data_IF_069452214376
#
_entry.id   IF_069452214376
#
_cell.length_a   1.000
_cell.length_b   1.000
_cell.length_c   1.000
_cell.angle_alpha   90.00
_cell.angle_beta   90.00
_cell.angle_gamma   90.00
#
_symmetry.space_group_name_H-M   'P 1'
#
loop_
_entity.id
_entity.type
_entity.pdbx_description
1 polymer ?
#
# COMPACT_ATOMS: atom_id res chain seq x y z
N UNK A 1 0.82 -49.55 41.10
CA UNK A 1 0.91 -49.50 39.38
C UNK A 1 1.52 -48.12 39.01
N UNK A 2 3.13 -48.72 38.84
CA UNK A 2 3.79 -47.66 37.83
C UNK A 2 3.75 -47.40 36.85
N UNK A 3 3.14 -46.29 36.15
CA UNK A 3 2.78 -46.04 34.92
C UNK A 3 3.99 -45.78 33.96
N UNK A 4 4.63 -46.65 33.13
CA UNK A 4 5.71 -46.61 32.33
C UNK A 4 5.50 -45.56 31.16
N UNK A 5 6.28 -44.57 31.74
CA UNK A 5 6.86 -43.25 30.37
C UNK A 5 7.14 -43.88 29.48
N UNK A 6 6.96 -44.25 28.42
CA UNK A 6 7.33 -44.06 27.26
C UNK A 6 8.48 -43.10 26.59
N UNK A 7 9.48 -43.00 27.02
CA UNK A 7 10.18 -42.24 26.08
C UNK A 7 10.60 -42.31 24.42
N UNK A 8 10.65 -40.60 23.98
CA UNK A 8 10.84 -40.52 22.83
C UNK A 8 12.27 -41.21 21.91
N UNK A 9 12.48 -41.76 21.06
CA UNK A 9 13.24 -42.35 20.37
C UNK A 9 14.09 -40.71 19.90
N UNK A 10 15.44 -40.81 20.03
CA UNK A 10 15.93 -39.88 18.96
C UNK A 10 15.49 -40.07 17.49
N UNK A 11 15.70 -41.39 17.02
CA UNK A 11 15.16 -41.04 15.38
C UNK A 11 13.48 -40.13 15.13
N UNK A 12 12.71 -40.83 16.21
CA UNK A 12 11.66 -39.82 16.13
C UNK A 12 12.12 -38.45 16.16
N UNK A 13 12.59 -38.46 16.59
CA UNK A 13 13.18 -36.52 16.93
C UNK A 13 13.66 -35.89 15.69
N UNK A 14 15.06 -36.50 15.00
CA UNK A 14 15.57 -36.66 13.92
C UNK A 14 14.43 -36.26 12.57
N UNK A 15 13.79 -37.24 12.64
CA UNK A 15 12.63 -37.33 11.36
C UNK A 15 11.99 -36.57 11.63
N UNK A 16 11.57 -35.85 12.54
CA UNK A 16 10.47 -34.30 12.80
C UNK A 16 11.40 -33.11 12.56
N UNK A 17 12.09 -33.33 12.89
CA UNK A 17 13.07 -32.04 12.46
C UNK A 17 13.44 -31.75 11.38
N UNK A 18 13.65 -33.19 10.10
CA UNK A 18 13.84 -33.08 8.74
C UNK A 18 12.47 -32.84 8.20
N UNK A 19 11.69 -33.30 8.31
CA UNK A 19 10.18 -32.95 7.87
C UNK A 19 10.18 -31.28 7.55
N UNK A 20 10.02 -31.00 9.34
CA UNK A 20 9.50 -29.57 9.35
C UNK A 20 10.85 -28.79 8.94
N UNK A 21 11.82 -29.37 8.49
CA UNK A 21 13.46 -28.16 7.74
C UNK A 21 12.78 -28.27 6.31
N UNK A 22 11.91 -29.65 5.82
CA UNK A 22 11.35 -29.44 4.60
C UNK A 22 10.54 -28.58 3.91
N UNK A 23 9.40 -28.78 5.09
CA UNK A 23 7.89 -27.75 4.62
C UNK A 23 8.45 -26.68 4.51
N UNK A 24 9.46 -25.86 6.06
CA UNK A 24 9.83 -24.68 6.17
C UNK A 24 10.80 -24.31 4.89
N UNK A 25 11.23 -24.62 4.29
CA UNK A 25 12.46 -24.06 3.40
C UNK A 25 10.91 -24.01 1.77
N UNK A 26 10.30 -24.99 1.58
CA UNK A 26 9.40 -24.70 0.52
C UNK A 26 8.31 -23.48 1.21
N UNK A 27 7.63 -23.45 2.58
CA UNK A 27 6.72 -22.79 2.76
C UNK A 27 7.33 -21.22 2.93
N UNK A 28 7.97 -21.04 3.11
CA UNK A 28 8.87 -19.86 3.60
C UNK A 28 8.72 -18.84 2.47
N UNK A 29 9.09 -19.33 1.24
CA UNK A 29 8.76 -18.22 0.13
C UNK A 29 8.33 -18.11 -0.11
N UNK A 30 6.81 -18.90 -0.58
CA UNK A 30 5.30 -18.22 -0.78
C UNK A 30 5.02 -17.59 0.33
N UNK A 31 4.91 -17.39 1.06
CA UNK A 31 4.46 -16.11 2.28
C UNK A 31 4.79 -14.92 2.13
N UNK A 32 5.94 -15.02 1.80
CA UNK A 32 6.29 -13.40 1.42
C UNK A 32 5.66 -13.20 0.37
N UNK A 33 6.01 -13.92 -1.07
CA UNK A 33 5.15 -13.40 -2.22
C UNK A 33 3.50 -12.69 -2.33
N UNK A 34 2.95 -13.72 -1.03
CA UNK A 34 1.35 -13.62 -0.92
C UNK A 34 1.38 -12.04 0.04
N UNK A 35 2.34 -11.91 0.72
CA UNK A 35 2.41 -10.23 1.33
C UNK A 35 2.43 -9.67 0.34
N UNK A 36 3.35 -9.25 -0.13
CA UNK A 36 3.47 -8.24 -1.04
C UNK A 36 2.24 -8.45 -1.68
N UNK A 37 1.84 -8.86 -2.72
CA UNK A 37 0.74 -8.87 -3.74
C UNK A 37 -1.10 -8.38 -2.80
N UNK A 38 -0.82 -9.02 -1.41
CA UNK A 38 -1.76 -8.22 -0.89
C UNK A 38 -1.93 -6.44 -0.22
N UNK A 39 -0.93 -6.74 0.04
CA UNK A 39 0.18 -4.88 0.22
C UNK A 39 -0.74 -3.71 -1.38
N UNK A 40 -0.10 -4.36 -2.58
CA UNK A 40 -0.28 -4.02 -3.83
C UNK A 40 -1.49 -4.16 -3.96
N UNK A 41 -2.54 -5.19 -3.88
CA UNK A 41 -3.88 -4.97 -4.02
C UNK A 41 -4.95 -4.04 -2.92
N UNK A 42 -4.15 -3.82 -2.03
CA UNK A 42 -4.81 -3.02 -1.04
C UNK A 42 -4.39 -1.65 -1.31
N UNK A 43 -2.90 -0.88 -2.38
CA UNK A 43 -2.86 -0.40 -2.70
C UNK A 43 -3.63 0.76 -3.71
N UNK A 44 -3.83 0.02 -4.75
CA UNK A 44 -4.73 -0.68 -5.78
C UNK A 44 -6.01 -0.13 -5.02
N UNK A 45 -6.55 -0.40 -4.20
CA UNK A 45 -7.90 -0.09 -3.90
C UNK A 45 -7.88 1.38 -2.98
N UNK A 46 -6.97 1.97 -2.65
CA UNK A 46 -6.61 2.83 -2.22
C UNK A 46 -6.81 4.02 -3.11
N UNK A 47 -6.09 3.99 -4.06
CA UNK A 47 -5.83 4.84 -5.02
C UNK A 47 -7.08 5.02 -5.84
N UNK A 48 -7.65 3.91 -6.23
CA UNK A 48 -9.09 3.85 -6.89
C UNK A 48 -10.30 4.60 -5.92
N UNK A 49 -10.28 3.91 -4.92
CA UNK A 49 -10.99 5.21 -3.59
C UNK A 49 -10.96 6.59 -3.49
N UNK A 50 -9.70 7.49 -3.88
CA UNK A 50 -9.21 8.10 -3.54
C UNK A 50 -9.09 8.99 -4.83
N UNK A 51 -9.15 8.80 -6.01
CA UNK A 51 -9.22 8.94 -7.13
C UNK A 51 -10.91 9.51 -7.45
N UNK A 52 -11.60 8.18 -7.46
CA UNK A 52 -12.98 7.96 -7.54
C UNK A 52 -13.57 9.39 -6.28
N UNK A 53 -12.80 9.88 -4.94
CA UNK A 53 -13.15 10.98 -4.49
C UNK A 53 -13.19 12.10 -4.75
N UNK A 54 -11.49 12.81 -5.95
CA UNK A 54 -11.14 13.29 -6.58
C UNK A 54 -11.96 13.97 -7.51
N UNK A 55 -13.15 12.98 -8.46
CA UNK A 55 -13.97 13.11 -9.48
C UNK A 55 -14.77 13.41 -8.84
N UNK A 56 -15.57 12.80 -7.51
CA UNK A 56 -16.70 12.97 -7.45
C UNK A 56 -16.49 14.73 -6.90
N UNK A 57 -15.65 15.25 -6.20
CA UNK A 57 -15.46 16.81 -5.60
C UNK A 57 -15.40 17.26 -6.81
N UNK A 58 -14.55 17.27 -7.77
CA UNK A 58 -14.74 17.72 -9.23
C UNK A 58 -15.98 17.82 -9.90
N UNK A 59 -16.77 16.90 -9.97
CA UNK A 59 -18.09 16.87 -10.30
C UNK A 59 -19.01 17.83 -9.43
N UNK A 60 -19.12 17.97 -7.95
CA UNK A 60 -19.93 19.23 -7.17
C UNK A 60 -19.26 20.36 -7.27
N UNK A 61 -17.90 20.27 -8.16
CA UNK A 61 -17.19 21.90 -7.61
C UNK A 61 -17.08 22.34 -9.55
N UNK A 62 -18.04 22.27 -10.53
CA UNK A 62 -18.19 22.70 -11.75
C UNK A 62 -16.39 22.01 -11.95
N UNK A 63 -16.13 21.27 -12.04
CA UNK A 63 -15.04 20.50 -12.93
C UNK A 63 -14.00 21.15 -12.10
N UNK A 64 -13.72 21.74 -11.35
CA UNK A 64 -12.77 22.17 -10.35
C UNK A 64 -11.96 20.90 -9.33
N UNK A 65 -10.66 20.75 -9.29
CA UNK A 65 -10.39 19.67 -8.37
C UNK A 65 -9.78 20.28 -6.94
N UNK A 66 -9.99 19.19 -5.96
CA UNK A 66 -9.33 19.82 -4.91
C UNK A 66 -7.92 20.28 -4.65
N UNK A 67 -7.87 21.93 -4.28
CA UNK A 67 -7.08 22.28 -3.85
C UNK A 67 -5.62 21.48 -3.02
N UNK A 68 -4.72 21.74 -3.42
CA UNK A 68 -3.80 20.33 -2.61
C UNK A 68 -2.22 21.78 -2.44
N UNK A 69 -1.92 22.12 -1.10
CA UNK A 69 -0.64 22.99 -0.77
C UNK A 69 0.52 22.13 0.17
N UNK A 70 1.39 22.77 0.31
CA UNK A 70 2.28 21.81 1.09
C UNK A 70 2.57 20.42 1.11
N UNK A 71 1.64 19.74 2.39
CA UNK A 71 1.93 18.38 2.24
C UNK A 71 0.23 17.60 2.44
N UNK A 72 -0.67 18.64 1.88
CA UNK A 72 -2.15 18.24 1.79
C UNK A 72 -3.00 18.19 3.29
N UNK A 73 -2.23 18.39 4.34
CA UNK A 73 -2.53 19.11 5.47
C UNK A 73 -3.21 20.41 5.71
N UNK A 74 -4.02 20.54 7.14
CA UNK A 74 -5.23 21.86 7.43
C UNK A 74 -6.23 22.47 6.92
N UNK A 75 -6.83 23.26 6.96
CA UNK A 75 -8.05 23.79 6.73
C UNK A 75 -7.98 24.29 5.45
N UNK A 76 -9.34 23.85 4.25
CA UNK A 76 -9.70 24.25 3.17
C UNK A 76 -8.45 23.44 2.10
N UNK A 77 -7.96 22.41 2.89
CA UNK A 77 -6.45 21.27 1.85
C UNK A 77 -7.37 20.17 1.37
N UNK A 78 -6.73 19.60 0.50
CA UNK A 78 -6.88 18.26 0.40
C UNK A 78 -7.21 17.40 0.88
N UNK A 79 -7.06 17.39 2.39
CA UNK A 79 -7.78 16.08 3.42
C UNK A 79 -8.81 16.52 3.53
N UNK A 80 -9.11 17.71 4.09
CA UNK A 80 -10.17 18.42 4.27
C UNK A 80 -11.33 18.43 2.93
N UNK A 81 -10.83 19.04 2.07
CA UNK A 81 -11.98 19.08 1.16
C UNK A 81 -12.50 17.49 0.21
N UNK A 82 -11.30 16.27 0.38
CA UNK A 82 -12.18 14.95 0.43
C UNK A 82 -12.88 14.19 1.40
N UNK A 83 -12.63 14.70 2.73
CA UNK A 83 -13.35 14.30 3.72
C UNK A 83 -14.62 13.76 3.78
N UNK A 84 -15.44 14.42 2.45
CA UNK A 84 -16.78 14.10 2.41
C UNK A 84 -17.32 13.10 1.51
N UNK A 85 -16.20 12.89 0.53
CA UNK A 85 -16.13 11.64 -0.48
C UNK A 85 -15.46 10.78 0.12
N UNK A 86 -14.27 10.67 0.78
CA UNK A 86 -13.69 9.30 0.89
C UNK A 86 -14.19 9.20 2.95
N UNK A 87 -14.50 8.37 3.35
CA UNK A 87 -14.77 7.81 4.52
C UNK A 87 -13.67 7.55 5.55
N UNK A 88 -13.81 8.63 6.54
CA UNK A 88 -12.57 8.29 7.83
C UNK A 88 -11.78 9.17 7.72
N UNK A 89 -10.11 8.61 8.27
CA UNK A 89 -9.34 9.14 7.82
C UNK A 89 -8.28 9.00 6.76
N UNK A 90 -8.21 10.08 6.13
CA UNK A 90 -7.23 9.95 4.85
C UNK A 90 -5.90 8.81 4.84
N UNK A 91 -5.84 7.86 3.81
CA UNK A 91 -5.38 6.90 3.82
C UNK A 91 -3.91 7.01 3.93
N UNK A 92 -3.10 6.11 4.90
CA UNK A 92 -1.58 5.70 4.28
C UNK A 92 -1.40 5.01 3.40
N UNK A 93 -0.06 5.71 2.68
CA UNK A 93 0.62 4.60 1.88
C UNK A 93 0.76 3.44 2.31
N UNK A 94 0.66 2.09 1.63
CA UNK A 94 1.30 0.85 2.36
C UNK A 94 2.82 0.79 1.79
N UNK A 95 3.03 1.72 0.53
CA UNK A 95 4.39 1.32 0.40
C UNK A 95 5.23 2.79 0.37
N UNK A 96 6.91 2.63 0.29
CA UNK A 96 7.72 3.36 0.54
C UNK A 96 7.35 4.45 1.56
N UNK A 97 7.84 5.62 1.52
CA UNK A 97 7.32 6.87 2.95
C UNK A 97 5.89 6.37 2.98
N UNK A 98 5.34 5.42 4.40
CA UNK A 98 4.26 4.97 4.66
C UNK A 98 3.47 6.07 5.83
N UNK A 99 2.84 6.94 4.82
CA UNK A 99 2.57 8.70 5.55
C UNK A 99 0.74 8.52 4.71
N UNK A 100 0.43 9.63 5.61
CA UNK A 100 -0.50 9.73 4.57
C UNK A 100 -0.69 11.73 3.63
N UNK A 101 0.83 11.82 4.07
CA UNK A 101 0.93 13.00 3.01
C UNK A 101 0.59 13.22 1.86
N UNK A 102 0.56 14.24 1.38
CA UNK A 102 -0.02 14.29 -0.37
C UNK A 102 0.88 15.58 -0.72
N UNK A 103 2.01 15.37 -1.58
CA UNK A 103 2.76 16.63 -2.20
C UNK A 103 2.14 16.92 -3.05
N UNK A 104 1.71 17.94 -3.71
CA UNK A 104 1.41 18.70 -4.92
C UNK A 104 2.41 18.77 -5.46
N UNK A 105 2.12 18.26 -7.34
CA UNK A 105 3.38 18.43 -8.66
C UNK A 105 2.43 18.88 -9.47
N UNK A 106 3.33 20.31 -9.99
CA UNK A 106 2.85 20.88 -11.59
C UNK A 106 3.19 20.09 -12.70
N UNK A 107 3.67 18.62 -12.67
CA UNK A 107 4.21 17.79 -13.30
C UNK A 107 3.19 16.92 -14.26
N UNK A 108 2.99 16.86 -15.82
CA UNK A 108 2.06 16.32 -16.34
C UNK A 108 3.04 15.20 -17.17
N UNK A 109 3.27 13.74 -17.23
CA UNK A 109 2.45 13.36 -15.99
C UNK A 109 3.20 13.29 -14.62
N UNK A 110 2.46 13.06 -13.31
CA UNK A 110 3.17 13.67 -12.31
C UNK A 110 4.63 12.32 -12.11
N UNK A 111 5.71 12.78 -11.63
CA UNK A 111 6.30 11.98 -11.30
C UNK A 111 7.06 11.90 -9.61
N UNK A 112 7.08 10.41 -9.73
CA UNK A 112 6.79 10.24 -8.13
C UNK A 112 8.61 10.63 -7.31
N UNK A 113 8.83 10.50 -6.39
CA UNK A 113 10.18 11.66 -5.95
C UNK A 113 10.55 10.80 -4.32
N UNK A 114 9.36 9.88 -3.74
CA UNK A 114 9.78 9.22 -2.67
C UNK A 114 10.03 9.83 -1.35
N UNK A 115 9.52 11.46 -1.39
CA UNK A 115 9.54 11.79 -0.16
C UNK A 115 8.17 12.31 0.75
N UNK A 116 7.11 11.51 0.26
CA UNK A 116 5.93 11.53 1.10
C UNK A 116 5.17 10.53 0.81
N UNK A 117 3.57 9.69 1.15
CA UNK A 117 3.31 8.45 0.74
C UNK A 117 2.09 8.88 -0.60
N UNK A 118 2.23 9.77 -0.83
CA UNK A 118 1.59 10.40 -1.85
C UNK A 118 1.96 11.83 -2.79
N UNK A 119 1.19 11.98 -4.25
CA UNK A 119 1.58 12.70 -5.02
C UNK A 119 -0.04 13.31 -5.38
N UNK A 120 -0.13 14.56 -5.94
CA UNK A 120 -0.95 15.28 -6.42
C UNK A 120 -1.11 16.30 -7.60
N UNK A 121 -1.54 15.88 -8.70
CA UNK A 121 -1.30 17.73 -9.53
C UNK A 121 -2.78 17.69 -9.35
N UNK A 122 -2.75 18.82 -9.07
CA UNK A 122 -4.28 19.69 -8.20
C UNK A 122 -4.74 20.31 -10.24
N UNK A 123 -3.91 20.69 -10.94
CA UNK A 123 -4.51 20.72 -12.52
C UNK A 123 -4.83 19.78 -13.06
N UNK A 124 -4.26 18.56 -13.45
CA UNK A 124 -4.76 17.84 -14.07
C UNK A 124 -5.86 16.12 -13.03
N UNK A 125 -6.34 16.39 -11.79
CA UNK A 125 -6.61 15.43 -11.24
C UNK A 125 -5.99 14.46 -11.12
N UNK A 126 -4.57 14.49 -11.16
CA UNK A 126 -3.76 13.07 -11.29
C UNK A 126 -3.19 12.83 -10.08
N UNK A 127 -3.42 11.51 -9.29
CA UNK A 127 -2.99 11.10 -7.59
C UNK A 127 -2.19 9.70 -8.45
N UNK A 128 -1.06 9.79 -7.14
CA UNK A 128 0.04 8.32 -7.27
C UNK A 128 0.21 8.25 -6.10
N UNK A 129 0.58 6.91 -6.24
CA UNK A 129 1.42 6.53 -4.82
C UNK A 129 2.99 6.86 -5.35
N UNK A 130 3.64 7.74 -3.56
CA UNK A 130 4.88 8.22 -4.46
C UNK A 130 6.33 7.48 -4.24
N UNK A 131 6.43 6.20 -5.07
CA UNK A 131 7.13 5.22 -4.97
C UNK A 131 7.29 4.53 -6.18
N UNK A 132 8.49 4.57 -6.73
CA UNK A 132 9.51 3.81 -7.69
C UNK A 132 9.36 3.08 -7.68
N UNK A 133 9.77 2.08 -6.91
CA UNK A 133 9.92 0.43 -6.05
C UNK A 133 8.97 -0.47 -7.62
N UNK A 134 9.43 -1.41 -7.27
CA UNK A 134 8.79 -2.22 -8.71
C UNK A 134 7.86 -3.06 -7.97
N UNK A 135 6.72 -3.19 -8.76
CA UNK A 135 5.77 -4.43 -8.14
C UNK A 135 5.44 -5.60 -7.85
N UNK A 136 5.20 -6.28 -6.57
CA UNK A 136 5.11 -7.76 -6.50
C UNK A 136 4.65 -8.18 -7.26
N UNK A 137 3.60 -8.01 -8.11
CA UNK A 137 2.58 -8.69 -9.60
C UNK A 137 3.40 -8.68 -10.76
N UNK A 138 4.57 -7.76 -10.95
CA UNK A 138 5.15 -7.21 -12.18
C UNK A 138 6.22 -6.55 -12.24
N UNK A 139 7.82 -6.85 -12.03
CA UNK A 139 8.97 -6.23 -11.96
C UNK A 139 9.16 -5.19 -12.97
N UNK A 140 8.49 -5.30 -14.29
CA UNK A 140 8.30 -4.22 -14.82
C UNK A 140 7.63 -3.22 -14.90
N UNK A 141 6.38 -3.28 -14.12
CA UNK A 141 5.48 -1.98 -13.28
C UNK A 141 5.94 -1.38 -11.84
N UNK A 142 6.02 -0.25 -11.92
CA UNK A 142 6.19 0.16 -10.07
C UNK A 142 4.87 0.92 -9.90
N UNK A 143 5.17 1.35 -8.48
CA UNK A 143 3.92 1.51 -7.57
C UNK A 143 3.18 3.20 -8.32
N UNK A 144 4.42 4.10 -8.58
CA UNK A 144 3.67 5.25 -9.37
C UNK A 144 2.64 5.32 -10.37
N UNK A 145 3.07 3.94 -11.26
CA UNK A 145 2.40 3.54 -12.41
C UNK A 145 0.94 2.96 -12.45
N UNK A 146 0.39 2.50 -11.57
CA UNK A 146 -0.78 2.06 -10.60
C UNK A 146 -1.97 3.07 -10.34
#
# INVERSE_FOLDING_TARGET
MLRRRDGFTLIELVVVILILGILAGVGAPKLFNTSGLATENGLRQTLSIVRDGIELYSADNAGSFPACTGNGTGAGNFHELLSQYVRGKFPTSPVGTEDNLVKPSAADPVVADGTTGWMYNPTTGEFICNDTAATPSDATVTYDEL
#
